data_IF_613963250859
#
_entry.id   IF_613963250859
#
_cell.length_a   1.000
_cell.length_b   1.000
_cell.length_c   1.000
_cell.angle_alpha   90.00
_cell.angle_beta   90.00
_cell.angle_gamma   90.00
#
_symmetry.space_group_name_H-M   'P 1'
#
loop_
_entity.id
_entity.type
_entity.pdbx_description
1 polymer ?
#
# COMPACT_ATOMS: atom_id res chain seq x y z
N UNK A 1 22.79 -32.30 -0.57
CA UNK A 1 22.23 -31.63 0.34
C UNK A 1 21.73 -30.21 0.19
N UNK A 2 20.84 -29.52 -0.86
CA UNK A 2 21.26 -28.27 -0.72
C UNK A 2 19.97 -27.73 0.53
N UNK A 3 20.87 -27.46 1.94
CA UNK A 3 20.72 -25.42 1.97
C UNK A 3 19.72 -24.99 2.74
N UNK A 4 20.19 -25.00 3.67
CA UNK A 4 19.18 -24.63 4.86
C UNK A 4 18.89 -22.97 4.83
N UNK A 5 17.51 -23.05 4.31
CA UNK A 5 16.98 -21.79 4.27
C UNK A 5 16.66 -21.52 5.90
N UNK A 6 17.61 -20.33 5.99
CA UNK A 6 17.63 -19.98 7.48
C UNK A 6 16.32 -18.57 7.15
N UNK A 7 15.59 -19.46 6.90
CA UNK A 7 14.40 -18.32 6.18
C UNK A 7 13.26 -17.27 7.58
N UNK A 8 14.18 -16.59 8.72
CA UNK A 8 13.72 -16.10 9.59
C UNK A 8 13.51 -14.92 9.15
N UNK A 9 13.26 -14.20 7.97
CA UNK A 9 12.70 -13.17 7.02
C UNK A 9 11.07 -13.12 7.55
N UNK A 10 10.27 -12.66 7.85
CA UNK A 10 8.98 -12.17 7.77
C UNK A 10 8.75 -11.66 5.80
N UNK A 11 8.20 -12.88 5.38
CA UNK A 11 7.75 -13.04 3.93
C UNK A 11 7.18 -11.53 3.30
N UNK A 12 8.14 -10.94 2.37
CA UNK A 12 7.95 -9.63 1.74
C UNK A 12 6.62 -9.68 1.23
N UNK A 13 5.94 -8.79 1.32
CA UNK A 13 4.48 -8.36 0.29
C UNK A 13 4.29 -7.33 -0.19
N UNK A 14 3.61 -7.42 -1.52
CA UNK A 14 2.88 -6.36 -1.96
C UNK A 14 1.84 -6.25 -1.59
N UNK A 15 1.23 -4.84 -1.32
CA UNK A 15 -0.22 -4.62 -1.27
C UNK A 15 -0.59 -3.17 -2.22
N UNK A 16 -1.95 -3.61 -2.74
CA UNK A 16 -2.46 -2.59 -3.59
C UNK A 16 -3.66 -2.56 -3.10
N UNK A 17 -4.09 -0.93 -3.31
CA UNK A 17 -4.97 -0.22 -3.04
C UNK A 17 -5.83 0.01 -3.82
N UNK A 18 -7.02 -0.49 -4.35
CA UNK A 18 -7.50 0.17 -5.39
C UNK A 18 -8.87 1.04 -4.94
N UNK A 19 -9.01 2.49 -5.53
CA UNK A 19 -9.24 3.48 -5.22
C UNK A 19 -10.48 3.26 -5.91
N UNK A 20 -12.10 3.32 -5.88
CA UNK A 20 -13.04 3.07 -6.59
C UNK A 20 -14.33 3.81 -5.99
N UNK A 21 -15.14 4.75 -7.22
CA UNK A 21 -16.43 5.29 -6.93
C UNK A 21 -17.56 4.63 -6.98
N UNK A 22 -18.31 5.60 -6.14
CA UNK A 22 -19.86 4.34 -6.04
C UNK A 22 -20.55 3.30 -6.79
N UNK A 23 -19.92 3.56 -8.42
CA UNK A 23 -20.49 2.71 -9.52
C UNK A 23 -19.49 1.30 -9.82
N UNK A 24 -18.37 1.64 -9.13
CA UNK A 24 -17.77 0.36 -9.01
C UNK A 24 -16.01 0.71 -10.22
N UNK A 25 -15.87 2.20 -10.53
CA UNK A 25 -14.80 2.42 -11.56
C UNK A 25 -13.77 2.67 -10.43
N UNK A 26 -12.41 1.89 -11.26
CA UNK A 26 -11.38 2.34 -10.51
C UNK A 26 -10.87 3.60 -10.86
N UNK A 27 -10.61 4.87 -10.15
CA UNK A 27 -10.35 6.21 -10.25
C UNK A 27 -8.80 6.40 -9.67
N UNK A 28 -8.00 5.61 -8.96
CA UNK A 28 -6.68 5.44 -8.23
C UNK A 28 -6.31 4.16 -8.05
N UNK A 29 -5.20 4.19 -7.69
CA UNK A 29 -4.72 2.86 -7.32
C UNK A 29 -2.79 3.19 -6.54
N UNK A 30 -2.54 2.41 -5.16
CA UNK A 30 -1.14 2.88 -4.34
C UNK A 30 -0.76 1.39 -4.40
N UNK A 31 0.44 1.28 -4.27
CA UNK A 31 1.58 0.33 -3.76
C UNK A 31 1.78 0.47 -2.37
N UNK A 32 1.97 -0.62 -1.63
CA UNK A 32 2.91 -0.42 -0.36
C UNK A 32 3.56 -1.77 -0.96
N UNK A 33 4.86 -1.65 -0.89
CA UNK A 33 6.09 -2.65 -1.15
C UNK A 33 6.65 -2.92 -0.29
N UNK A 34 6.48 -3.79 0.72
CA UNK A 34 7.52 -4.23 1.39
C UNK A 34 8.75 -4.47 1.32
N UNK A 35 9.24 -4.44 -0.15
CA UNK A 35 11.03 -4.54 -0.34
C UNK A 35 11.27 -3.37 0.17
N UNK A 36 10.62 -2.11 -0.34
CA UNK A 36 10.54 -0.26 0.29
C UNK A 36 11.36 -0.28 0.97
N UNK A 37 11.11 -1.29 2.64
CA UNK A 37 11.16 -0.73 3.85
C UNK A 37 12.42 -1.63 4.37
N UNK A 38 12.91 -0.94 4.88
CA UNK A 38 14.27 -1.91 5.88
C UNK A 38 14.49 -2.55 7.11
N UNK A 39 13.32 -1.45 7.80
CA UNK A 39 12.95 -1.65 9.24
C UNK A 39 11.85 -2.99 9.68
N UNK A 40 12.12 -3.59 10.23
CA UNK A 40 10.68 -5.29 10.60
C UNK A 40 9.72 -3.97 11.26
N UNK A 41 8.08 -4.43 10.45
CA UNK A 41 7.12 -3.71 10.55
C UNK A 41 6.86 -2.35 10.36
N UNK A 42 7.69 -1.80 9.11
CA UNK A 42 7.63 -0.76 8.92
C UNK A 42 6.65 -0.75 7.84
N UNK A 43 6.71 -1.42 7.34
CA UNK A 43 5.38 -1.77 5.38
C UNK A 43 3.92 -1.91 6.48
N UNK A 44 3.91 -2.61 7.45
CA UNK A 44 2.99 -2.69 8.47
C UNK A 44 2.33 -1.54 9.03
N UNK A 45 3.01 -0.59 9.50
CA UNK A 45 2.91 0.67 10.14
C UNK A 45 2.59 1.48 8.53
N UNK A 46 2.94 1.56 7.62
CA UNK A 46 2.35 2.26 6.66
C UNK A 46 1.03 1.97 6.08
N UNK A 47 0.89 0.56 5.71
CA UNK A 47 -0.57 -0.19 5.50
C UNK A 47 -1.21 0.61 7.04
N UNK A 48 -1.15 -0.04 8.12
CA UNK A 48 -2.21 0.45 8.98
C UNK A 48 -2.66 1.80 8.69
N UNK A 49 -1.65 2.99 8.94
CA UNK A 49 -1.80 4.57 7.89
C UNK A 49 -3.08 4.51 7.19
N UNK A 50 -2.07 4.35 5.80
CA UNK A 50 -2.98 3.67 5.41
C UNK A 50 -4.90 3.28 4.88
N UNK A 51 -5.07 2.04 6.04
CA UNK A 51 -5.86 2.06 5.96
C UNK A 51 -6.29 2.58 6.91
N UNK A 52 -6.32 3.36 7.52
CA UNK A 52 -6.94 4.16 9.21
C UNK A 52 -7.71 5.32 8.00
N UNK A 53 -6.73 6.07 7.21
CA UNK A 53 -7.02 7.46 6.23
C UNK A 53 -8.31 6.72 5.10
N UNK A 54 -8.22 6.10 4.63
CA UNK A 54 -8.76 5.21 3.45
C UNK A 54 -10.74 5.18 4.54
N UNK A 55 -10.64 4.48 5.17
CA UNK A 55 -11.50 4.05 5.96
C UNK A 55 -12.33 5.36 6.58
N UNK A 56 -11.60 6.70 6.62
CA UNK A 56 -11.88 8.13 7.18
C UNK A 56 -12.74 8.74 5.94
N UNK A 57 -12.04 8.75 5.23
CA UNK A 57 -12.49 9.14 3.85
C UNK A 57 -13.73 8.63 3.28
N UNK A 58 -13.97 7.20 3.24
CA UNK A 58 -15.51 6.53 3.28
C UNK A 58 -15.58 6.56 1.39
N UNK A 59 -14.47 6.48 0.98
CA UNK A 59 -14.56 6.22 -0.45
C UNK A 59 -14.64 4.16 -0.64
N UNK A 60 -15.16 3.82 -1.76
CA UNK A 60 -15.12 2.96 -2.29
C UNK A 60 -13.54 2.21 -2.58
N UNK A 61 -12.92 1.06 -1.46
CA UNK A 61 -11.94 0.64 -1.95
C UNK A 61 -11.46 -0.74 -1.29
N UNK A 62 -10.81 -1.88 -2.21
CA UNK A 62 -10.13 -2.87 -2.27
C UNK A 62 -8.73 -3.10 -2.15
N UNK A 63 -8.21 -4.09 -1.06
CA UNK A 63 -7.15 -4.26 -1.06
C UNK A 63 -7.17 -5.50 -1.51
N UNK A 64 -5.91 -5.60 -2.61
CA UNK A 64 -5.09 -6.83 -2.82
C UNK A 64 -3.92 -6.90 -2.38
N UNK A 65 -3.45 -8.64 -2.23
CA UNK A 65 -2.50 -8.31 -1.60
C UNK A 65 -1.77 -9.81 -2.14
N UNK A 66 -0.19 -9.96 -2.29
CA UNK A 66 0.75 -10.70 -3.01
C UNK A 66 2.01 -11.03 -2.67
N UNK A 67 2.48 -12.13 -2.00
CA UNK A 67 4.12 -12.36 -1.46
C UNK A 67 4.92 -11.62 -3.13
N UNK A 68 5.82 -10.72 -2.37
CA UNK A 68 6.64 -10.03 -3.30
C UNK A 68 7.58 -10.93 -3.51
N UNK A 69 8.01 -11.49 -5.29
CA UNK A 69 9.42 -12.31 -5.37
C UNK A 69 10.42 -11.18 -5.43
N UNK A 70 11.95 -11.60 -5.40
CA UNK A 70 13.25 -10.96 -6.07
C UNK A 70 13.22 -10.50 -7.46
N UNK A 71 12.62 -11.15 -8.25
CA UNK A 71 12.76 -11.10 -9.63
C UNK A 71 11.12 -10.42 -10.42
N UNK A 72 10.10 -9.95 -9.38
CA UNK A 72 9.44 -8.73 -9.82
C UNK A 72 9.83 -7.52 -10.02
N UNK A 73 9.42 -7.48 -11.16
CA UNK A 73 9.86 -5.14 -11.22
C UNK A 73 9.60 -4.78 -10.28
N UNK A 74 9.85 -3.73 -10.05
CA UNK A 74 9.43 -2.49 -9.07
C UNK A 74 7.78 -2.20 -10.11
N UNK A 75 6.80 -2.27 -8.71
CA UNK A 75 5.45 -1.33 -9.29
C UNK A 75 5.77 -0.42 -10.27
N UNK A 76 4.81 0.50 -11.43
CA UNK A 76 4.74 1.42 -11.84
C UNK A 76 3.70 2.47 -10.75
N UNK A 77 3.11 1.63 -10.15
CA UNK A 77 1.80 2.41 -9.35
C UNK A 77 2.83 3.55 -8.04
N UNK A 78 1.84 4.89 -7.83
CA UNK A 78 2.68 5.40 -6.62
C UNK A 78 2.66 4.46 -5.66
N UNK A 79 3.97 5.04 -4.75
CA UNK A 79 3.65 4.84 -3.22
C UNK A 79 2.39 5.44 -2.66
N UNK A 80 2.07 4.72 -1.41
CA UNK A 80 1.18 5.36 -0.15
C UNK A 80 1.54 6.81 -0.10
N UNK A 81 3.42 7.27 0.15
CA UNK A 81 3.45 8.66 0.43
C UNK A 81 3.19 9.50 -1.10
N UNK A 82 3.29 9.15 -2.14
CA UNK A 82 3.24 9.70 -2.77
C UNK A 82 1.80 9.89 -3.77
N UNK A 83 0.67 9.13 -3.01
CA UNK A 83 -0.44 9.21 -3.35
C UNK A 83 -0.98 9.97 -2.20
N UNK A 84 -0.63 10.06 -1.14
CA UNK A 84 -1.22 10.66 0.50
C UNK A 84 -0.69 12.19 -0.36
N UNK A 85 -0.02 12.65 -0.69
CA UNK A 85 0.62 13.89 -1.11
C UNK A 85 -0.33 14.50 -2.59
N UNK A 86 -0.60 13.36 -3.84
CA UNK A 86 -1.69 13.86 -4.97
C UNK A 86 -3.02 13.96 -4.07
N UNK A 87 -3.76 12.83 -3.13
CA UNK A 87 -4.74 12.69 -2.84
C UNK A 87 -4.78 14.47 -1.34
N UNK A 88 -4.18 14.46 -1.02
CA UNK A 88 -4.15 16.06 -0.32
C UNK A 88 -4.65 17.01 -0.92
N UNK A 89 -3.51 17.29 -2.20
CA UNK A 89 -3.62 18.19 -3.05
C UNK A 89 -5.09 18.46 -3.83
N UNK A 90 -5.56 17.00 -4.35
CA UNK A 90 -7.04 16.73 -4.92
C UNK A 90 -8.23 17.09 -4.23
N UNK A 91 -7.66 16.63 -3.01
CA UNK A 91 -9.29 16.66 -2.19
C UNK A 91 -8.68 16.59 -0.72
N UNK A 92 -8.04 17.52 -0.11
CA UNK A 92 -7.99 18.62 1.03
C UNK A 92 -9.23 17.95 2.03
N UNK A 93 -8.50 17.14 3.20
CA UNK A 93 -9.71 16.98 3.99
C UNK A 93 -10.33 18.25 5.21
N UNK A 94 -11.30 18.30 4.78
CA UNK A 94 -11.86 19.72 5.32
C UNK A 94 -11.01 19.94 6.89
N UNK A 95 -10.26 20.92 7.31
CA UNK A 95 -9.54 21.76 8.42
C UNK A 95 -10.63 21.12 9.63
N UNK A 96 -10.87 20.57 10.39
CA UNK A 96 -10.85 20.44 11.54
C UNK A 96 -10.80 21.82 12.11
N UNK A 97 -11.60 22.85 12.15
CA UNK A 97 -11.90 24.11 12.82
C UNK A 97 -12.86 23.15 14.73
#
# INVERSE_FOLDING_TARGET
MPQGLDDSREPVWIRTCFVRLPDGDVIAAFDIDGRQYTEPGQAWQVYREAWKEMSRRRAGWEWESHLATPSEPPSRRPSWEQYRVDLDAKHPLPSAD
#
